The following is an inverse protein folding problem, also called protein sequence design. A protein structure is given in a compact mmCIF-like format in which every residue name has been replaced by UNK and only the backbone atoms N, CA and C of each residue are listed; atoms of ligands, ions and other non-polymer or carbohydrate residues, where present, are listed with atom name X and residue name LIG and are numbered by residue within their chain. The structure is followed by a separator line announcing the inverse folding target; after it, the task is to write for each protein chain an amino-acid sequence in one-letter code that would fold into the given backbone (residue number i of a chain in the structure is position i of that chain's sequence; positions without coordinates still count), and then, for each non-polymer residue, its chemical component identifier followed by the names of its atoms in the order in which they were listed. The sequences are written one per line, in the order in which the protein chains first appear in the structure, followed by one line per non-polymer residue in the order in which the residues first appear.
data_IF_146032856442
#
_entry.id   IF_146032856442
#
_cell.length_a   1.000
_cell.length_b   1.000
_cell.length_c   1.000
_cell.angle_alpha   90.00
_cell.angle_beta   90.00
_cell.angle_gamma   90.00
#
_symmetry.space_group_name_H-M   'P 1'
#
loop_
_entity.id
_entity.type
_entity.pdbx_description
1 polymer ?
#
# COMPACT_ATOMS: atom_id res chain seq x y z
N UNK A 1 21.33 -14.44 2.60
CA UNK A 1 21.96 -13.38 0.81
C UNK A 1 20.91 -14.03 -0.06
N UNK A 2 20.23 -15.11 -0.71
CA UNK A 2 20.01 -15.14 -1.78
C UNK A 2 18.25 -15.22 -1.70
N UNK A 3 17.94 -15.06 -0.50
CA UNK A 3 16.15 -14.14 -0.58
C UNK A 3 15.84 -13.03 -0.70
N UNK A 4 16.57 -12.23 -0.66
CA UNK A 4 16.88 -10.60 -0.35
C UNK A 4 16.22 -10.16 -2.21
N UNK A 5 17.64 -10.72 -2.82
CA UNK A 5 17.70 -10.67 -3.97
C UNK A 5 16.33 -10.55 -4.89
N UNK A 6 15.80 -12.07 -4.68
CA UNK A 6 14.46 -12.20 -5.36
C UNK A 6 13.02 -11.27 -5.53
N UNK A 7 13.03 -10.69 -4.12
CA UNK A 7 12.04 -9.93 -3.98
C UNK A 7 11.64 -8.63 -5.07
N UNK A 8 12.94 -7.77 -4.67
CA UNK A 8 13.49 -6.91 -6.04
C UNK A 8 13.62 -7.45 -7.38
N UNK A 9 13.43 -8.58 -7.79
CA UNK A 9 13.54 -8.77 -8.86
C UNK A 9 12.11 -9.27 -9.67
N UNK A 10 11.59 -9.78 -8.59
CA UNK A 10 10.00 -9.93 -9.36
C UNK A 10 9.26 -9.25 -9.56
N UNK A 11 9.30 -8.11 -8.55
CA UNK A 11 8.81 -6.46 -9.02
C UNK A 11 8.44 -6.19 -10.90
N UNK A 12 9.54 -6.74 -11.75
CA UNK A 12 10.31 -6.48 -12.91
C UNK A 12 9.79 -7.11 -14.19
N UNK A 13 9.94 -8.37 -13.96
CA UNK A 13 9.54 -9.06 -14.82
C UNK A 13 8.65 -9.31 -16.06
N UNK A 14 7.69 -7.99 -15.84
CA UNK A 14 6.13 -7.99 -16.84
C UNK A 14 6.19 -6.39 -17.10
N UNK A 15 7.40 -5.58 -17.44
CA UNK A 15 7.19 -4.37 -18.33
C UNK A 15 8.24 -4.56 -19.90
N UNK A 16 7.13 -4.77 -20.49
CA UNK A 16 7.73 -4.70 -22.10
C UNK A 16 7.56 -3.49 -22.29
N UNK A 17 8.68 -2.46 -22.73
CA UNK A 17 9.17 -1.59 -23.47
C UNK A 17 8.26 -0.49 -23.62
N UNK A 18 7.59 -0.03 -22.61
CA UNK A 18 6.53 1.18 -22.61
C UNK A 18 7.05 1.82 -22.03
N UNK A 19 7.75 3.36 -21.84
CA UNK A 19 7.90 4.31 -21.49
C UNK A 19 6.51 5.14 -20.83
N UNK A 20 5.37 4.54 -20.20
CA UNK A 20 4.51 5.20 -19.76
C UNK A 20 4.57 6.22 -18.41
N UNK A 21 3.81 7.36 -18.92
CA UNK A 21 3.81 7.99 -17.94
C UNK A 21 2.38 7.53 -17.12
N UNK A 22 1.63 7.15 -17.40
CA UNK A 22 0.33 6.69 -16.41
C UNK A 22 0.75 5.77 -15.83
N UNK A 23 -0.02 6.25 -14.33
CA UNK A 23 -0.47 5.44 -13.09
C UNK A 23 -0.85 4.11 -13.01
N UNK A 24 -1.57 3.94 -14.56
CA UNK A 24 -2.60 3.08 -14.55
C UNK A 24 -2.04 1.82 -15.39
N UNK A 25 -0.58 2.08 -15.64
CA UNK A 25 0.11 1.19 -16.52
C UNK A 25 1.13 -0.01 -15.33
N UNK A 26 1.49 1.15 -14.08
CA UNK A 26 1.49 0.24 -12.91
C UNK A 26 1.02 -1.03 -12.17
N UNK A 27 1.54 -1.91 -12.44
CA UNK A 27 0.92 -3.25 -11.96
C UNK A 27 1.11 -3.81 -10.53
N UNK A 28 0.41 -4.57 -9.61
CA UNK A 28 0.77 -4.95 -8.34
C UNK A 28 0.27 -6.51 -8.59
N UNK A 29 1.06 -7.62 -9.29
CA UNK A 29 0.79 -8.56 -9.61
C UNK A 29 -0.68 -9.25 -10.41
N UNK A 30 0.07 -7.99 -11.47
CA UNK A 30 -1.12 -7.92 -12.48
C UNK A 30 -2.72 -7.15 -12.30
N UNK A 31 -2.62 -6.47 -10.93
CA UNK A 31 -3.87 -5.77 -10.60
C UNK A 31 -3.09 -4.32 -10.69
N UNK A 32 -4.20 -3.58 -11.51
CA UNK A 32 -3.89 -1.75 -11.99
C UNK A 32 -5.04 -0.92 -11.46
N UNK A 33 -4.47 0.14 -11.21
CA UNK A 33 -6.04 1.35 -11.10
C UNK A 33 -6.95 1.12 -12.56
N UNK A 34 -7.96 1.19 -11.59
CA UNK A 34 -8.76 1.14 -13.07
C UNK A 34 -9.61 0.06 -13.31
N UNK A 35 -8.98 -0.93 -13.07
CA UNK A 35 -9.48 -2.85 -12.88
C UNK A 35 -10.96 -2.51 -11.91
N UNK A 36 -11.64 -3.90 -12.92
CA UNK A 36 -12.51 -4.21 -11.96
C UNK A 36 -12.34 -4.79 -10.47
N UNK A 37 -12.45 -4.93 -9.36
CA UNK A 37 -11.64 -6.07 -8.48
C UNK A 37 -12.55 -7.08 -8.89
N UNK A 38 -13.52 -7.24 -9.26
CA UNK A 38 -14.49 -8.51 -9.66
C UNK A 38 -12.98 -9.40 -10.40
N UNK A 39 -12.42 -9.04 -11.04
CA UNK A 39 -11.55 -9.64 -12.21
C UNK A 39 -10.24 -10.76 -11.35
N UNK A 40 -10.19 -10.53 -9.94
CA UNK A 40 -9.20 -10.82 -9.37
C UNK A 40 -9.98 -11.43 -8.27
N UNK A 41 -10.76 -10.91 -7.61
CA UNK A 41 -11.89 -11.85 -6.51
C UNK A 41 -13.01 -11.78 -6.82
N UNK A 42 -14.08 -13.04 -6.08
CA UNK A 42 -15.33 -12.98 -6.19
C UNK A 42 -15.91 -11.47 -5.17
N UNK A 43 -17.31 -10.92 -5.32
CA UNK A 43 -18.11 -10.31 -5.24
C UNK A 43 -18.05 -10.40 -3.04
N UNK A 44 -18.24 -11.47 -2.92
CA UNK A 44 -18.12 -11.61 -1.46
C UNK A 44 -16.69 -11.67 -0.93
N UNK A 45 -15.69 -12.03 -1.67
CA UNK A 45 -15.02 -11.78 -0.96
C UNK A 45 -14.32 -10.47 -0.50
N UNK A 46 -14.51 -9.87 -1.37
CA UNK A 46 -14.80 -8.03 -1.46
C UNK A 46 -15.27 -7.30 -0.06
N UNK A 47 -16.87 -8.09 -0.13
CA UNK A 47 -17.73 -7.16 0.45
C UNK A 47 -17.47 -8.00 2.20
N UNK A 48 -16.81 -9.40 2.42
CA UNK A 48 -16.71 -9.36 3.69
C UNK A 48 -15.23 -9.34 4.33
N UNK A 49 -14.50 -9.07 3.33
CA UNK A 49 -12.74 -7.96 3.82
C UNK A 49 -13.23 -6.37 3.41
N UNK A 50 -14.51 -6.44 3.83
CA UNK A 50 -14.06 -4.35 3.68
C UNK A 50 -14.01 -3.73 5.62
N UNK A 51 -13.02 -3.24 5.16
CA UNK A 51 -12.94 -2.52 6.79
C UNK A 51 -13.83 -2.11 7.51
N UNK A 52 -14.42 -1.90 8.67
CA UNK A 52 -15.17 -1.59 8.89
C UNK A 52 -15.01 0.05 9.94
N UNK A 53 -13.57 0.63 9.45
CA UNK A 53 -13.21 1.85 10.01
C UNK A 53 -13.56 3.40 9.32
N UNK A 54 -14.38 2.98 8.33
CA UNK A 54 -15.34 3.77 7.53
C UNK A 54 -16.36 4.28 8.12
N UNK A 55 -17.05 4.13 9.41
CA UNK A 55 -18.15 4.25 10.21
C UNK A 55 -18.75 6.15 10.13
N UNK A 56 -17.63 6.71 9.86
CA UNK A 56 -18.06 7.82 9.60
C UNK A 56 -18.89 8.03 8.34
N UNK A 57 -20.00 9.56 8.57
CA UNK A 57 -20.89 9.79 7.90
C UNK A 57 -20.81 10.18 6.66
N UNK A 58 -19.62 9.65 5.35
CA UNK A 58 -19.27 10.43 4.19
C UNK A 58 -18.33 9.22 4.11
N UNK A 59 -19.45 7.67 3.34
CA UNK A 59 -18.40 6.95 2.80
C UNK A 59 -18.25 7.12 1.24
N UNK A 60 -17.32 7.89 0.80
CA UNK A 60 -17.29 7.79 -0.42
C UNK A 60 -16.28 7.24 -0.94
N UNK A 61 -15.82 6.28 -0.65
CA UNK A 61 -14.67 4.99 -0.72
C UNK A 61 -14.88 3.81 0.35
N UNK A 62 -14.88 2.68 -0.36
CA UNK A 62 -14.79 1.31 0.63
C UNK A 62 -13.66 0.85 0.68
N UNK A 63 -12.65 0.14 1.52
CA UNK A 63 -11.94 -0.33 1.35
C UNK A 63 -12.03 -1.91 1.87
N UNK A 64 -11.37 -3.24 1.00
CA UNK A 64 -11.08 -4.10 1.58
C UNK A 64 -9.73 -4.63 1.34
N UNK A 65 -9.74 -5.57 2.88
CA UNK A 65 -8.51 -6.10 3.01
C UNK A 65 -8.60 -7.87 2.56
N UNK A 66 -7.85 -8.24 1.51
CA UNK A 66 -7.87 -9.54 1.02
C UNK A 66 -6.56 -10.23 0.89
N UNK A 67 -6.36 -11.50 0.69
CA UNK A 67 -5.21 -12.40 0.68
C UNK A 67 -4.69 -12.37 -0.18
N UNK A 68 -3.12 -12.32 -0.27
CA UNK A 68 -2.53 -12.25 -1.78
C UNK A 68 -2.20 -13.83 -1.61
N UNK A 69 -1.72 -14.04 -3.23
CA UNK A 69 -1.44 -15.59 -3.54
C UNK A 69 0.13 -15.52 -3.69
N UNK A 70 0.27 -14.32 -4.36
CA UNK A 70 2.12 -14.49 -4.78
C UNK A 70 3.03 -13.78 -3.72
N UNK A 71 3.92 -12.72 -3.95
CA UNK A 71 4.55 -12.17 -3.42
C UNK A 71 4.23 -10.88 -2.13
N UNK A 72 2.60 -10.51 -2.86
CA UNK A 72 2.29 -9.88 -1.53
C UNK A 72 1.70 -10.79 -0.40
N UNK A 73 1.28 -10.36 0.79
CA UNK A 73 0.82 -11.86 1.56
C UNK A 73 -0.51 -10.96 1.64
N UNK A 74 -0.82 -9.73 1.23
CA UNK A 74 -2.01 -8.74 1.43
C UNK A 74 -2.45 -7.99 0.69
N UNK A 75 -3.17 -7.45 0.27
CA UNK A 75 -3.58 -6.30 -0.75
C UNK A 75 -4.56 -5.58 0.07
N UNK A 76 -4.57 -4.25 0.21
CA UNK A 76 -5.97 -3.18 0.18
C UNK A 76 -6.27 -2.46 -1.02
N UNK A 77 -7.57 -2.51 -1.14
CA UNK A 77 -8.26 -2.05 -2.14
C UNK A 77 -9.42 -1.23 -1.77
N UNK A 78 -8.73 0.00 -2.39
CA UNK A 78 -10.03 1.26 -2.17
C UNK A 78 -11.00 1.05 -3.55
N UNK A 79 -12.43 1.92 -3.51
CA UNK A 79 -13.21 1.86 -4.53
C UNK A 79 -14.42 2.56 -4.01
N UNK A 80 -15.03 3.16 -4.87
CA UNK A 80 -16.38 3.90 -4.46
C UNK A 80 -17.10 2.93 -3.76
N UNK A 81 -17.80 3.82 -3.12
CA UNK A 81 -18.59 2.60 -2.10
C UNK A 81 -20.28 2.14 -2.81
N UNK A 82 -20.29 2.93 -3.91
CA UNK A 82 -21.76 2.71 -4.41
C UNK A 82 -21.34 2.58 -5.89
N UNK A 83 -20.16 1.62 -6.56
CA UNK A 83 -19.77 1.24 -7.65
C UNK A 83 -19.96 -0.15 -7.42
N UNK A 84 -21.15 -0.51 -7.91
CA UNK A 84 -21.35 -2.20 -8.19
C UNK A 84 -19.77 -3.06 -8.43
N UNK A 85 -19.28 -2.19 -9.88
CA UNK A 85 -18.27 -2.92 -10.45
C UNK A 85 -17.13 -3.21 -9.38
N UNK A 86 -16.90 -2.19 -8.43
CA UNK A 86 -15.60 -2.15 -7.75
C UNK A 86 -14.47 -1.60 -8.31
N UNK A 87 -14.64 -1.11 -9.00
CA UNK A 87 -13.00 -0.28 -10.09
C UNK A 87 -12.43 -0.13 -8.79
N UNK A 88 -10.89 -0.09 -9.23
CA UNK A 88 -10.11 -0.28 -8.23
C UNK A 88 -10.02 1.34 -8.06
N UNK A 89 -9.65 2.03 -7.14
CA UNK A 89 -8.91 3.51 -6.95
C UNK A 89 -7.57 3.77 -6.60
N UNK A 90 -7.62 3.08 -5.39
CA UNK A 90 -6.65 2.30 -4.98
C UNK A 90 -6.13 1.26 -4.39
N UNK A 91 -4.58 0.84 -4.41
CA UNK A 91 -4.10 -0.57 -4.44
C UNK A 91 -2.63 -0.74 -3.39
N UNK A 92 -3.11 -1.06 -2.69
CA UNK A 92 -1.77 -1.23 -1.40
C UNK A 92 -1.21 -2.70 -1.55
N UNK A 93 -0.16 -3.21 -2.08
CA UNK A 93 0.36 -4.31 -1.66
C UNK A 93 1.25 -4.53 -0.73
N UNK A 94 1.05 -5.28 0.43
CA UNK A 94 1.98 -5.42 1.58
C UNK A 94 2.30 -6.73 1.87
N UNK A 95 3.70 -6.63 1.74
CA UNK A 95 4.74 -7.84 1.96
C UNK A 95 5.34 -8.02 3.95
N UNK A 96 4.69 -9.15 4.82
CA UNK A 96 4.62 -9.59 5.91
C UNK A 96 6.13 -9.47 6.36
N UNK A 97 7.06 -9.14 7.42
CA UNK A 97 8.45 -9.17 7.61
C UNK A 97 8.43 -9.50 8.65
N UNK A 98 9.14 -11.02 9.42
CA UNK A 98 9.62 -11.02 10.56
C UNK A 98 9.76 -10.78 11.65
N UNK A 99 11.24 -9.62 10.93
CA UNK A 99 11.71 -8.51 11.76
C UNK A 99 12.13 -7.92 10.42
N UNK A 100 12.09 -6.64 10.82
CA UNK A 100 12.70 -5.12 10.15
C UNK A 100 13.67 -4.09 10.68
N UNK A 101 14.72 -4.48 10.12
CA UNK A 101 15.58 -3.37 10.75
C UNK A 101 15.53 -2.50 10.12
N UNK A 102 15.88 -1.04 10.53
CA UNK A 102 15.87 0.06 9.84
C UNK A 102 16.73 0.00 8.62
N UNK A 103 17.76 -0.11 8.67
CA UNK A 103 19.06 -0.56 7.39
C UNK A 103 18.22 -1.33 6.34
N UNK A 104 17.78 -2.56 6.46
CA UNK A 104 16.60 -3.43 5.66
C UNK A 104 15.74 -2.74 4.97
N UNK A 105 15.26 -1.61 5.93
CA UNK A 105 14.02 -1.10 5.55
C UNK A 105 14.26 0.00 4.41
N UNK A 106 15.76 0.87 4.81
CA UNK A 106 15.85 1.83 3.52
C UNK A 106 16.65 1.31 2.83
N UNK A 107 17.30 -0.13 2.56
CA UNK A 107 18.01 -0.30 1.23
C UNK A 107 16.57 -1.17 0.43
N UNK A 108 15.69 -1.42 0.80
CA UNK A 108 14.66 -1.88 0.03
C UNK A 108 13.94 -0.79 -0.68
N UNK A 109 13.94 0.45 0.00
CA UNK A 109 13.24 1.64 -0.25
C UNK A 109 13.75 2.36 -1.07
N UNK A 110 15.03 2.14 -1.22
CA UNK A 110 16.45 2.89 -2.15
C UNK A 110 15.72 2.39 -3.50
N UNK A 111 16.13 0.99 -3.22
CA UNK A 111 16.19 -0.12 -4.51
C UNK A 111 14.99 0.02 -5.24
N UNK A 112 13.65 -0.22 -4.35
CA UNK A 112 12.73 0.34 -5.05
C UNK A 112 12.06 1.37 -6.03
N UNK A 113 12.61 2.53 -5.22
CA UNK A 113 12.93 3.73 -6.08
C UNK A 113 13.55 4.21 -7.40
N UNK A 114 14.96 3.40 -6.92
CA UNK A 114 15.21 3.79 -7.97
C UNK A 114 14.76 3.06 -9.04
N UNK A 115 14.16 1.80 -8.86
CA UNK A 115 13.85 1.31 -10.20
C UNK A 115 12.45 1.95 -10.97
N UNK A 116 11.53 2.48 -9.83
CA UNK A 116 10.60 3.64 -10.10
C UNK A 116 11.15 4.14 -11.15
N UNK A 117 12.01 5.35 -10.59
CA UNK A 117 12.64 6.32 -11.65
C UNK A 117 13.11 5.97 -12.85
N UNK A 118 13.79 4.38 -12.69
CA UNK A 118 14.15 3.85 -14.53
C UNK A 118 12.55 3.76 -15.44
N UNK A 119 12.06 3.47 -14.83
CA UNK A 119 10.86 3.00 -14.86
C UNK A 119 9.91 4.19 -16.00
N UNK A 120 9.82 5.32 -15.07
CA UNK A 120 8.74 6.53 -15.16
C UNK A 120 9.76 7.83 -15.18
N UNK A 121 9.98 8.42 -16.53
CA UNK A 121 10.75 9.98 -16.55
C UNK A 121 10.48 10.86 -15.95
N UNK A 122 8.95 10.87 -16.61
CA UNK A 122 8.16 12.23 -15.83
C UNK A 122 7.76 12.28 -14.43
N UNK A 123 8.26 11.35 -13.80
CA UNK A 123 7.37 11.58 -12.39
C UNK A 123 8.64 12.46 -11.45
N UNK A 124 7.42 13.45 -10.49
CA UNK A 124 8.59 13.87 -9.22
C UNK A 124 8.23 13.05 -7.92
N UNK A 125 9.91 12.38 -7.53
CA UNK A 125 10.16 12.19 -6.19
C UNK A 125 10.01 12.96 -5.55
N UNK A 126 9.52 12.98 -4.24
CA UNK A 126 9.71 13.38 -2.98
C UNK A 126 10.59 13.01 -2.26
N UNK A 127 10.97 13.58 -1.13
CA UNK A 127 11.95 13.67 -0.05
C UNK A 127 11.51 12.19 1.14
N UNK A 128 12.33 11.40 0.80
CA UNK A 128 12.26 10.59 2.11
C UNK A 128 12.15 10.59 3.61
N UNK A 129 11.03 10.63 4.10
CA UNK A 129 10.46 10.77 5.29
C UNK A 129 10.47 9.68 6.12
N UNK A 130 10.76 9.67 7.10
CA UNK A 130 10.77 8.80 8.59
C UNK A 130 9.89 9.32 9.60
N UNK A 131 8.49 8.77 10.54
CA UNK A 131 8.12 9.54 10.97
C UNK A 131 7.67 8.29 12.03
N UNK A 132 7.56 8.94 13.36
CA UNK A 132 6.75 8.33 15.00
C UNK A 132 5.48 7.40 14.14
N UNK A 133 5.19 6.55 13.71
CA UNK A 133 3.98 6.03 13.65
C UNK A 133 3.45 5.77 15.27
N UNK A 134 1.94 5.84 15.54
CA UNK A 134 1.46 6.30 16.89
C UNK A 134 0.01 5.56 16.35
N UNK A 135 -0.47 4.32 16.91
CA UNK A 135 -1.40 3.85 16.67
C UNK A 135 -2.80 4.23 17.59
N UNK A 136 -3.79 4.91 16.36
CA UNK A 136 -4.98 5.44 16.92
C UNK A 136 -6.18 4.81 16.24
N UNK A 137 -6.74 4.06 16.99
CA UNK A 137 -8.03 3.02 16.38
C UNK A 137 -9.08 3.50 15.99
N UNK A 138 -9.29 5.28 15.63
CA UNK A 138 -9.93 6.31 15.20
C UNK A 138 -9.41 6.61 13.94
N UNK A 139 -7.62 6.35 13.38
CA UNK A 139 -7.57 7.16 12.87
C UNK A 139 -6.53 6.11 11.49
N UNK A 140 -6.65 4.99 10.77
CA UNK A 140 -6.04 3.93 10.43
C UNK A 140 -5.16 4.33 9.40
N UNK A 141 -4.59 5.85 9.40
CA UNK A 141 -3.72 5.94 8.25
C UNK A 141 -2.30 6.97 9.12
N UNK A 142 -2.63 6.90 10.43
CA UNK A 142 -1.65 6.85 11.37
C UNK A 142 -2.03 6.38 12.79
N UNK A 143 -1.06 5.00 12.75
CA UNK A 143 -0.88 4.87 13.78
C UNK A 143 0.48 4.78 14.35
N UNK A 144 -0.31 5.22 16.04
CA UNK A 144 1.10 5.52 17.05
C UNK A 144 0.99 4.16 17.58
N UNK A 145 2.37 3.28 17.66
CA UNK A 145 2.52 2.51 18.58
C UNK A 145 2.13 3.28 20.23
N UNK A 146 1.17 2.50 20.73
CA UNK A 146 1.05 2.80 22.20
C UNK A 146 2.62 3.12 23.26
N UNK A 147 3.98 2.33 22.59
CA UNK A 147 5.39 2.93 22.96
C UNK A 147 5.92 4.04 22.58
N UNK A 148 5.14 4.46 21.39
CA UNK A 148 5.96 5.63 20.19
C UNK A 148 7.34 5.33 19.99
N UNK A 149 7.54 3.70 19.66
CA UNK A 149 8.99 3.51 19.24
C UNK A 149 8.71 2.95 17.66
N UNK A 150 7.15 2.86 17.06
CA UNK A 150 7.02 2.02 15.99
C UNK A 150 7.60 3.47 14.98
N UNK A 151 7.93 3.07 13.40
CA UNK A 151 9.01 3.86 12.87
C UNK A 151 8.46 3.73 11.34
N UNK A 152 8.03 4.63 10.56
CA UNK A 152 7.27 4.73 9.15
C UNK A 152 8.19 5.25 8.36
N UNK A 153 9.14 4.45 7.41
CA UNK A 153 10.12 5.45 6.33
C UNK A 153 9.36 5.42 5.36
N UNK A 154 9.13 6.45 4.33
CA UNK A 154 8.57 6.25 2.94
C UNK A 154 9.09 7.23 2.32
N UNK A 155 8.64 6.97 0.74
CA UNK A 155 9.58 8.20 -0.16
C UNK A 155 7.93 7.39 -1.36
N UNK A 156 7.55 8.70 -1.99
CA UNK A 156 6.19 8.85 -2.30
C UNK A 156 6.87 9.39 -4.24
N UNK A 157 6.50 9.12 -4.97
CA UNK A 157 6.58 9.81 -6.58
C UNK A 157 4.95 10.05 -7.29
N UNK A 158 4.93 11.26 -7.42
CA UNK A 158 3.71 12.27 -7.80
C UNK A 158 4.02 11.95 -9.33
N UNK A 159 2.88 11.57 -9.86
CA UNK A 159 2.28 11.52 -11.53
C UNK A 159 2.00 12.90 -11.95
N UNK A 160 2.25 13.68 -12.99
CA UNK A 160 1.58 14.69 -13.57
C UNK A 160 -0.20 14.70 -13.90
N UNK A 161 -0.80 14.78 -12.90
CA UNK A 161 -2.66 14.59 -12.86
C UNK A 161 -3.24 13.21 -13.11
N UNK A 162 -2.43 12.39 -12.46
CA UNK A 162 -2.92 11.03 -12.56
C UNK A 162 -3.00 10.41 -11.01
N UNK A 163 -2.15 10.61 -10.27
CA UNK A 163 -2.30 9.97 -8.81
C UNK A 163 -0.80 9.90 -7.94
N UNK A 164 -0.38 8.69 -7.37
CA UNK A 164 1.15 8.56 -6.44
C UNK A 164 1.28 7.54 -6.31
N UNK A 165 2.26 7.23 -6.29
CA UNK A 165 2.88 6.18 -6.08
C UNK A 165 3.68 6.20 -4.55
N UNK A 166 2.99 5.72 -3.37
CA UNK A 166 4.28 5.26 -2.40
C UNK A 166 4.54 4.16 -1.66
N UNK A 167 5.98 3.87 -1.31
CA UNK A 167 6.54 3.28 -1.32
C UNK A 167 6.60 3.36 0.53
N UNK A 168 6.14 2.06 1.41
CA UNK A 168 6.53 2.62 2.66
C UNK A 168 7.07 1.36 3.61
N UNK A 169 8.43 1.33 4.60
CA UNK A 169 7.95 0.17 5.48
C UNK A 169 7.65 0.91 6.95
N UNK A 170 7.55 -0.24 7.43
CA UNK A 170 6.74 0.05 8.83
C UNK A 170 7.73 -0.95 9.73
N UNK A 171 8.43 -0.50 10.68
CA UNK A 171 8.96 -0.99 11.83
C UNK A 171 8.36 -0.55 12.86
N UNK A 172 7.29 -2.23 13.44
CA UNK A 172 6.49 -2.34 14.55
C UNK A 172 7.22 -2.07 15.75
N UNK A 173 6.55 -1.57 16.79
CA UNK A 173 7.17 -2.20 18.41
C UNK A 173 6.02 -3.03 18.52
N UNK A 174 6.65 -4.15 19.14
CA UNK A 174 5.92 -5.62 19.87
C UNK A 174 4.91 -5.19 21.12
N UNK A 175 5.13 -4.18 21.58
CA UNK A 175 4.83 -4.24 22.67
C UNK A 175 3.01 -3.91 22.57
N UNK A 176 2.37 -3.78 21.34
CA UNK A 176 0.72 -3.25 20.99
C UNK A 176 0.25 -4.77 21.47
N UNK A 177 0.30 -6.19 21.87
CA UNK A 177 -0.22 -7.43 21.98
C UNK A 177 -1.97 -7.20 22.23
N UNK A 178 -2.42 -6.94 22.66
CA UNK A 178 -3.94 -6.09 23.22
C UNK A 178 -5.13 -5.90 22.44
N UNK A 179 -5.22 -5.82 20.83
CA UNK A 179 -6.24 -5.19 20.26
C UNK A 179 -6.74 -6.65 19.40
N UNK A 180 -8.17 -6.68 19.85
CA UNK A 180 -9.24 -7.39 19.56
C UNK A 180 -9.70 -7.30 18.20
N UNK A 181 -9.13 -7.35 16.86
CA UNK A 181 -9.33 -6.85 15.49
C UNK A 181 -9.17 -8.20 14.85
N UNK A 182 -9.84 -8.44 13.94
CA UNK A 182 -9.13 -9.40 12.64
C UNK A 182 -8.23 -8.91 11.73
N UNK A 183 -7.66 -7.85 12.07
CA UNK A 183 -6.69 -6.87 11.90
C UNK A 183 -5.33 -6.77 12.40
N UNK A 184 -5.43 -7.61 13.44
CA UNK A 184 -4.69 -7.77 14.39
C UNK A 184 -3.25 -8.17 14.02
N UNK A 185 -3.44 -8.87 13.22
CA UNK A 185 -1.88 -9.45 12.30
C UNK A 185 -0.91 -8.81 12.10
N UNK A 186 -1.76 -7.47 10.86
CA UNK A 186 -1.22 -6.65 9.73
C UNK A 186 -0.37 -5.62 10.81
N UNK A 187 -0.87 -5.07 11.40
CA UNK A 187 -0.65 -3.67 12.00
C UNK A 187 0.53 -4.49 13.09
N UNK A 188 0.59 -5.60 13.48
CA UNK A 188 2.04 -6.10 14.43
C UNK A 188 3.30 -6.61 14.17
N UNK A 189 3.36 -6.87 12.29
CA UNK A 189 4.25 -7.01 11.44
C UNK A 189 4.60 -5.75 11.40
N UNK A 190 6.29 -6.03 11.19
CA UNK A 190 6.97 -5.08 10.46
C UNK A 190 6.43 -5.49 8.86
N UNK A 191 6.31 -4.29 8.04
CA UNK A 191 5.47 -4.52 6.81
C UNK A 191 6.59 -3.38 5.77
N UNK A 192 6.54 -4.22 4.54
CA UNK A 192 6.56 -3.29 3.34
C UNK A 192 6.04 -2.95 2.54
N UNK A 193 5.66 -2.07 1.47
CA UNK A 193 3.77 -1.77 1.53
C UNK A 193 4.01 -0.60 0.35
N UNK A 194 3.56 -0.99 -1.36
CA UNK A 194 3.30 -0.75 -1.98
C UNK A 194 1.73 0.10 -2.13
N UNK A 195 1.80 1.27 -2.45
CA UNK A 195 0.18 1.95 -1.83
C UNK A 195 1.08 2.97 -3.39
N UNK A 196 -0.51 2.24 -4.58
CA UNK A 196 -0.79 3.40 -5.45
C UNK A 196 -2.33 3.95 -5.82
N UNK A 197 -2.23 4.99 -5.62
CA UNK A 197 -3.37 5.85 -5.45
C UNK A 197 -3.91 6.78 -6.79
N UNK A 198 -5.18 6.68 -7.39
CA UNK A 198 -6.07 7.48 -8.58
C UNK A 198 -5.82 8.99 -7.70
N UNK A 199 -6.05 9.78 -8.79
CA UNK A 199 -6.18 11.31 -8.79
C UNK A 199 -7.35 11.28 -7.98
N UNK A 200 -7.97 10.55 -7.53
CA UNK A 200 -9.21 11.24 -7.19
C UNK A 200 -9.43 10.55 -5.82
N UNK A 201 -8.76 9.85 -5.53
CA UNK A 201 -8.86 8.85 -3.93
C UNK A 201 -7.65 10.08 -3.83
N UNK A 202 -6.70 10.31 -4.09
CA UNK A 202 -5.76 11.31 -3.56
C UNK A 202 -6.13 12.66 -3.15
N UNK A 203 -7.24 13.10 -3.81
CA UNK A 203 -7.89 14.27 -3.63
C UNK A 203 -8.41 13.96 -2.15
N UNK A 204 -9.41 12.65 -2.26
CA UNK A 204 -10.17 12.66 -1.15
C UNK A 204 -9.75 12.40 0.03
N UNK A 205 -8.81 11.68 0.09
CA UNK A 205 -7.49 11.57 1.43
C UNK A 205 -6.92 13.10 1.72
N UNK A 206 -6.77 13.63 1.42
CA UNK A 206 -6.50 15.04 1.76
C UNK A 206 -7.52 16.18 2.61
N UNK A 207 -8.84 15.63 2.43
CA UNK A 207 -10.08 16.13 2.89
C UNK A 207 -10.58 16.08 4.03
N UNK A 208 -10.54 14.54 4.43
CA UNK A 208 -10.57 14.00 5.41
C UNK A 208 -9.29 13.55 6.70
#
# INVERSE_FOLDING_TARGET
MKKILGIVFLVFLLITNAHSDNIKDFKIENISIGDSALDYFNQSQIENSELDWHNYSYKEYSTSLLSGKGIYDWFKISYKSDDDNFIIEGIVGIVVKKKYEDIQCNNELDAAALNILELYKNIKQRKKKSYKVAYNPRKIFQEPSQSGKSIATSISFDFKNEGKIILSCYNMDKATNNIDSPIKDINQFDTFRIDIRSKVLTHYLKKV
#
